data_IF_047442026967
#
_entry.id   IF_047442026967
#
_cell.length_a   1.000
_cell.length_b   1.000
_cell.length_c   1.000
_cell.angle_alpha   90.00
_cell.angle_beta   90.00
_cell.angle_gamma   90.00
#
_symmetry.space_group_name_H-M   'P 1'
#
loop_
_entity.id
_entity.type
_entity.pdbx_description
1 polymer ?
#
# COMPACT_ATOMS: atom_id res chain seq x y z
N UNK A 1 -1.33 -22.43 -39.06
CA UNK A 1 0.35 -22.62 -38.96
C UNK A 1 0.92 -22.60 -37.21
N UNK A 2 2.03 -23.31 -36.90
CA UNK A 2 1.85 -23.59 -35.48
C UNK A 2 1.87 -23.13 -34.21
N UNK A 3 1.65 -24.10 -33.48
CA UNK A 3 1.05 -23.21 -32.04
C UNK A 3 2.84 -22.98 -31.70
N UNK A 4 3.11 -21.47 -31.20
CA UNK A 4 4.53 -21.83 -30.41
C UNK A 4 4.06 -22.58 -29.08
N UNK A 5 5.48 -23.19 -28.46
CA UNK A 5 5.45 -24.13 -27.74
C UNK A 5 6.50 -22.43 -27.10
N UNK A 6 6.30 -22.56 -25.52
CA UNK A 6 7.19 -21.37 -25.04
C UNK A 6 7.91 -22.96 -24.01
N UNK A 7 9.01 -22.78 -24.27
CA UNK A 7 10.15 -23.49 -22.79
C UNK A 7 9.69 -23.47 -22.19
N UNK A 8 9.78 -24.39 -20.99
CA UNK A 8 9.16 -24.46 -20.16
C UNK A 8 10.63 -24.23 -18.68
N UNK A 9 11.68 -23.33 -19.09
CA UNK A 9 12.63 -23.41 -18.65
C UNK A 9 13.31 -22.52 -18.10
N UNK A 10 12.45 -21.18 -17.87
CA UNK A 10 12.80 -20.01 -17.07
C UNK A 10 12.56 -19.88 -15.91
N UNK A 11 13.33 -20.59 -14.98
CA UNK A 11 13.33 -20.50 -14.01
C UNK A 11 14.74 -19.80 -13.53
N UNK A 12 14.55 -17.89 -13.89
CA UNK A 12 15.86 -17.29 -13.74
C UNK A 12 16.63 -17.22 -12.36
N UNK A 13 17.41 -18.09 -12.43
CA UNK A 13 18.73 -17.99 -11.74
C UNK A 13 19.48 -17.19 -13.07
N UNK A 14 20.04 -16.11 -12.44
CA UNK A 14 21.12 -15.67 -13.62
C UNK A 14 21.83 -16.51 -13.41
N UNK A 15 22.45 -16.59 -14.90
CA UNK A 15 23.24 -17.53 -15.52
C UNK A 15 24.76 -16.72 -15.85
N UNK A 16 25.70 -16.69 -15.01
CA UNK A 16 26.78 -16.51 -15.44
C UNK A 16 27.81 -17.67 -16.43
N UNK A 17 28.83 -17.15 -16.29
CA UNK A 17 30.10 -18.17 -17.11
C UNK A 17 29.72 -19.17 -17.11
N UNK A 18 29.66 -19.94 -18.27
CA UNK A 18 29.62 -21.95 -18.16
C UNK A 18 27.91 -22.31 -17.85
N UNK A 19 26.84 -21.45 -17.63
CA UNK A 19 25.44 -21.74 -17.46
C UNK A 19 25.42 -22.25 -15.84
N UNK A 20 26.30 -21.76 -15.05
CA UNK A 20 26.42 -21.62 -13.61
C UNK A 20 25.76 -20.33 -12.85
N UNK A 21 24.78 -20.29 -12.06
CA UNK A 21 24.77 -18.89 -11.40
C UNK A 21 26.15 -18.66 -10.20
N UNK A 22 26.23 -17.55 -9.77
CA UNK A 22 26.91 -16.80 -8.97
C UNK A 22 27.34 -18.03 -7.82
N UNK A 23 26.38 -18.08 -7.08
CA UNK A 23 26.52 -19.35 -5.53
C UNK A 23 27.09 -20.73 -5.86
N UNK A 24 26.61 -20.69 -7.41
CA UNK A 24 27.14 -22.18 -7.91
C UNK A 24 28.80 -22.06 -8.37
N UNK A 25 28.98 -21.04 -8.94
CA UNK A 25 30.58 -21.01 -9.41
C UNK A 25 31.54 -20.83 -7.89
N UNK A 26 30.96 -20.19 -6.79
CA UNK A 26 31.55 -20.20 -5.80
C UNK A 26 31.72 -21.50 -4.56
N UNK A 27 30.48 -22.19 -5.18
CA UNK A 27 30.44 -23.56 -4.52
C UNK A 27 31.38 -24.77 -5.50
N UNK A 28 31.80 -24.14 -6.44
CA UNK A 28 32.90 -24.93 -7.17
C UNK A 28 33.85 -24.56 -6.47
N UNK A 29 33.99 -23.16 -6.76
CA UNK A 29 35.92 -22.15 -6.58
C UNK A 29 35.99 -23.04 -4.94
N UNK A 30 34.90 -23.45 -3.90
CA UNK A 30 35.25 -23.85 -2.24
C UNK A 30 35.52 -24.78 -2.38
N UNK A 31 35.09 -26.07 -3.12
CA UNK A 31 35.20 -27.20 -3.49
C UNK A 31 36.51 -27.68 -4.53
N UNK A 32 37.23 -26.88 -5.14
CA UNK A 32 38.38 -26.65 -5.44
C UNK A 32 39.99 -26.35 -4.28
N UNK A 33 39.11 -24.84 -3.47
CA UNK A 33 40.09 -24.59 -2.87
C UNK A 33 40.58 -25.42 -1.73
N UNK A 34 39.24 -26.09 -1.11
CA UNK A 34 39.27 -27.19 -0.30
C UNK A 34 40.07 -28.36 -0.75
N UNK A 35 40.11 -29.09 -2.26
CA UNK A 35 40.76 -29.37 -2.27
C UNK A 35 42.46 -29.60 -2.19
N UNK A 36 42.87 -28.06 -2.93
CA UNK A 36 44.03 -27.85 -2.72
C UNK A 36 44.87 -27.54 -1.70
N UNK A 37 44.00 -27.16 -0.48
CA UNK A 37 44.43 -26.71 0.59
C UNK A 37 44.70 -28.50 1.20
N UNK A 38 43.76 -29.37 1.09
CA UNK A 38 44.05 -30.61 1.61
C UNK A 38 45.55 -31.12 0.90
N UNK A 39 45.44 -31.36 -0.46
CA UNK A 39 47.24 -30.75 -0.86
C UNK A 39 48.48 -30.78 -0.38
N UNK A 40 47.97 -29.60 0.97
CA UNK A 40 49.02 -28.77 1.53
C UNK A 40 49.20 -29.20 2.38
N UNK A 41 48.53 -30.44 3.14
CA UNK A 41 48.49 -31.02 4.40
C UNK A 41 49.87 -31.86 4.71
N UNK A 42 50.43 -32.05 5.94
CA UNK A 42 51.13 -33.06 6.26
C UNK A 42 50.47 -34.39 6.83
N UNK A 43 49.69 -34.70 5.55
CA UNK A 43 49.24 -36.27 5.95
C UNK A 43 49.81 -37.05 4.83
N UNK A 44 49.34 -38.74 4.77
CA UNK A 44 50.10 -39.71 3.87
C UNK A 44 49.42 -39.38 2.82
N UNK A 45 50.32 -39.48 1.76
CA UNK A 45 49.92 -39.06 0.34
C UNK A 45 48.61 -39.91 -0.11
N UNK A 46 48.78 -41.12 0.21
CA UNK A 46 47.29 -41.51 -0.56
C UNK A 46 46.14 -41.63 0.28
N UNK A 47 46.04 -40.59 1.12
CA UNK A 47 45.22 -40.24 2.10
C UNK A 47 44.32 -38.21 1.57
N UNK A 48 45.72 -37.63 0.93
CA UNK A 48 45.82 -36.44 1.13
C UNK A 48 44.97 -36.70 -0.43
N UNK A 49 45.02 -37.75 -1.24
CA UNK A 49 44.41 -37.65 -2.87
C UNK A 49 43.13 -38.44 -2.83
N UNK A 50 42.77 -39.28 -1.62
CA UNK A 50 41.84 -39.65 -2.13
C UNK A 50 40.20 -38.18 -0.99
N UNK A 51 41.18 -37.62 0.03
CA UNK A 51 40.36 -36.72 0.49
C UNK A 51 40.15 -35.32 -0.55
N UNK A 52 41.39 -35.12 -1.04
CA UNK A 52 41.58 -33.92 -2.05
C UNK A 52 40.31 -33.63 -3.58
N UNK A 53 40.56 -35.32 -3.88
CA UNK A 53 39.32 -35.83 -5.11
C UNK A 53 38.08 -35.61 -4.34
N UNK A 54 37.88 -36.24 -3.52
CA UNK A 54 36.32 -36.03 -2.52
C UNK A 54 35.82 -34.96 -2.40
N UNK A 55 37.01 -34.31 -2.15
CA UNK A 55 36.33 -32.40 -1.91
C UNK A 55 36.13 -31.82 -3.32
N UNK A 56 36.88 -31.85 -4.19
CA UNK A 56 36.57 -31.52 -5.46
C UNK A 56 35.54 -32.18 -6.43
N UNK A 57 35.29 -33.41 -6.40
CA UNK A 57 34.12 -34.20 -6.68
C UNK A 57 32.82 -33.67 -5.76
N UNK A 58 32.69 -33.18 -4.37
CA UNK A 58 31.78 -32.69 -4.15
C UNK A 58 31.24 -31.44 -4.48
N UNK A 59 32.45 -30.81 -4.63
CA UNK A 59 32.10 -28.68 -5.07
C UNK A 59 31.26 -29.55 -6.56
N UNK A 60 31.96 -30.06 -7.69
CA UNK A 60 31.23 -30.45 -8.79
C UNK A 60 30.12 -31.03 -8.37
N UNK A 61 29.71 -31.58 -7.94
CA UNK A 61 28.50 -32.43 -7.74
C UNK A 61 26.82 -31.59 -7.44
N UNK A 62 27.62 -30.57 -6.44
CA UNK A 62 27.08 -29.30 -5.90
C UNK A 62 26.31 -28.62 -7.01
N UNK A 63 27.85 -28.12 -8.16
CA UNK A 63 27.89 -27.33 -9.12
C UNK A 63 26.50 -27.93 -10.01
N UNK A 64 26.34 -29.15 -10.75
CA UNK A 64 26.26 -29.52 -11.76
C UNK A 64 25.22 -30.84 -11.70
N UNK A 65 24.67 -31.55 -10.43
CA UNK A 65 23.66 -32.79 -10.32
C UNK A 65 22.78 -31.90 -9.96
N UNK A 66 21.49 -32.52 -10.54
CA UNK A 66 20.12 -31.82 -10.64
C UNK A 66 18.97 -33.28 -10.67
N UNK A 67 18.53 -33.86 -9.17
CA UNK A 67 17.66 -34.82 -9.11
C UNK A 67 16.59 -33.46 -9.26
N UNK A 68 15.64 -34.45 -10.22
CA UNK A 68 14.35 -33.39 -10.75
C UNK A 68 14.26 -32.42 -11.04
N UNK A 69 15.26 -31.78 -11.32
CA UNK A 69 15.48 -30.52 -11.80
C UNK A 69 15.53 -29.61 -11.00
N UNK A 70 16.03 -29.52 -9.22
CA UNK A 70 15.97 -28.59 -8.44
C UNK A 70 17.74 -29.21 -8.26
N UNK A 71 18.22 -27.79 -7.21
CA UNK A 71 19.79 -28.15 -6.89
C UNK A 71 19.78 -29.19 -5.46
N UNK A 72 21.12 -30.00 -5.94
CA UNK A 72 21.59 -30.56 -4.05
C UNK A 72 21.17 -29.67 -2.68
N UNK A 73 21.39 -28.45 -3.08
CA UNK A 73 21.28 -27.35 -1.82
C UNK A 73 19.53 -27.48 -1.17
N UNK A 74 18.98 -27.57 -2.40
CA UNK A 74 17.47 -27.07 -2.19
C UNK A 74 17.16 -28.38 -1.72
N UNK A 75 17.81 -30.00 -1.66
CA UNK A 75 17.76 -31.22 -1.42
C UNK A 75 18.54 -31.21 0.15
N UNK A 76 19.46 -30.49 0.23
CA UNK A 76 19.84 -30.79 1.69
C UNK A 76 19.24 -29.74 2.50
N UNK A 77 18.52 -28.88 2.33
CA UNK A 77 17.82 -28.08 3.07
C UNK A 77 16.43 -28.33 3.19
N UNK A 78 16.15 -29.38 2.34
CA UNK A 78 14.78 -30.15 2.42
C UNK A 78 14.92 -31.34 3.63
N UNK A 79 15.94 -31.95 3.20
CA UNK A 79 16.41 -32.97 4.32
C UNK A 79 16.72 -32.40 5.68
N UNK A 80 16.84 -31.33 5.94
CA UNK A 80 17.87 -30.98 7.41
C UNK A 80 15.94 -30.64 8.17
N UNK A 81 15.05 -29.62 7.05
CA UNK A 81 14.05 -29.46 7.30
C UNK A 81 12.96 -30.50 8.02
N UNK A 82 13.16 -31.85 6.90
CA UNK A 82 12.37 -33.14 7.32
C UNK A 82 12.72 -33.61 8.50
N UNK A 83 13.99 -34.12 9.09
CA UNK A 83 14.95 -33.93 10.33
C UNK A 83 14.52 -33.27 11.23
N UNK A 84 14.70 -32.01 11.36
CA UNK A 84 13.67 -31.05 12.77
C UNK A 84 12.08 -31.71 12.97
N UNK A 85 11.28 -32.05 11.52
CA UNK A 85 9.83 -31.91 12.15
C UNK A 85 9.87 -33.34 12.82
N UNK A 86 11.10 -34.50 12.72
CA UNK A 86 10.92 -35.76 12.97
C UNK A 86 10.88 -35.40 14.85
N UNK A 87 11.72 -34.46 15.03
CA UNK A 87 12.28 -34.42 16.38
C UNK A 87 10.85 -33.66 17.72
N UNK A 88 10.33 -33.36 16.75
CA UNK A 88 8.76 -32.42 17.52
C UNK A 88 7.76 -33.35 17.36
N UNK A 89 7.65 -34.34 17.13
CA UNK A 89 6.93 -35.44 17.63
C UNK A 89 6.43 -36.01 18.66
N UNK A 90 5.17 -35.66 19.22
CA UNK A 90 4.82 -36.15 20.75
C UNK A 90 4.42 -37.45 20.63
N UNK A 91 4.85 -38.54 21.46
CA UNK A 91 3.65 -39.87 21.62
C UNK A 91 2.74 -40.13 21.51
N UNK A 92 2.50 -41.09 20.96
CA UNK A 92 0.82 -41.19 20.77
C UNK A 92 0.49 -42.17 22.09
N UNK A 93 -0.38 -41.32 22.55
CA UNK A 93 -1.00 -42.04 23.98
C UNK A 93 -2.38 -42.91 23.30
N UNK A 94 -2.35 -43.77 23.92
CA UNK A 94 -3.27 -44.96 24.06
C UNK A 94 -4.66 -44.92 24.50
N UNK A 95 -5.25 -44.79 23.95
CA UNK A 95 -6.95 -45.62 24.33
C UNK A 95 -7.49 -45.63 25.81
N UNK A 96 -8.63 -44.43 25.63
CA UNK A 96 -9.73 -44.61 26.64
C UNK A 96 -11.51 -44.44 26.20
N UNK A 97 -12.28 -45.02 25.91
CA UNK A 97 -13.54 -45.15 25.67
C UNK A 97 -14.58 -44.28 26.93
N UNK A 98 -15.46 -43.73 25.63
CA UNK A 98 -16.38 -42.62 25.64
C UNK A 98 -17.23 -42.74 27.18
N UNK A 99 -17.37 -41.74 27.85
CA UNK A 99 -18.94 -41.29 28.63
C UNK A 99 -19.44 -39.91 27.82
N UNK A 100 -20.81 -39.98 27.97
CA UNK A 100 -21.99 -38.78 28.02
C UNK A 100 -22.23 -38.32 29.02
N UNK A 101 -22.53 -37.05 28.42
CA UNK A 101 -23.07 -35.72 29.11
C UNK A 101 -23.00 -34.76 28.40
N UNK A 102 -24.07 -33.40 28.32
CA UNK A 102 -24.10 -32.27 27.59
C UNK A 102 -23.29 -30.98 27.81
N UNK A 103 -23.06 -31.01 26.69
CA UNK A 103 -22.14 -29.50 26.59
C UNK A 103 -22.92 -28.14 26.91
N UNK A 104 -22.24 -27.60 28.32
CA UNK A 104 -22.64 -26.29 28.38
C UNK A 104 -21.31 -25.39 27.85
N UNK A 105 -22.12 -24.74 26.48
CA UNK A 105 -21.20 -23.74 25.99
C UNK A 105 -20.18 -23.08 26.91
N UNK A 106 -19.08 -23.01 27.14
CA UNK A 106 -18.26 -22.22 28.03
C UNK A 106 -17.85 -21.56 26.82
N UNK A 107 -18.01 -20.13 26.41
CA UNK A 107 -17.43 -18.84 25.20
C UNK A 107 -16.04 -18.90 26.74
N UNK A 108 -15.37 -18.81 25.64
CA UNK A 108 -13.23 -18.47 25.93
C UNK A 108 -13.75 -16.96 26.24
N UNK A 109 -12.98 -16.04 26.60
CA UNK A 109 -13.22 -14.29 27.35
C UNK A 109 -12.44 -14.08 25.89
N UNK A 110 -13.10 -12.84 25.74
CA UNK A 110 -12.78 -11.69 24.26
C UNK A 110 -11.57 -10.33 25.40
N UNK A 111 -10.69 -10.48 25.07
CA UNK A 111 -10.05 -9.47 26.00
C UNK A 111 -10.42 -7.76 25.72
N UNK A 112 -11.31 -7.44 27.05
CA UNK A 112 -11.26 -5.94 26.53
C UNK A 112 -10.28 -5.32 27.20
N UNK A 113 -9.56 -4.26 26.26
CA UNK A 113 -8.20 -3.31 27.05
C UNK A 113 -9.61 -2.21 27.73
N UNK A 114 -9.09 -1.81 29.15
CA UNK A 114 -9.55 -1.20 29.67
C UNK A 114 -9.03 0.26 29.76
N UNK A 115 -9.66 1.49 28.78
CA UNK A 115 -8.78 2.55 28.94
C UNK A 115 -8.59 3.21 30.48
N UNK A 116 -7.49 2.92 30.57
CA UNK A 116 -6.70 3.95 32.16
C UNK A 116 -6.75 5.63 31.67
N UNK A 117 -8.22 6.14 32.48
CA UNK A 117 -8.26 7.52 32.28
C UNK A 117 -7.26 8.20 32.77
N UNK A 118 -6.89 9.49 32.11
CA UNK A 118 -5.86 10.70 33.24
C UNK A 118 -6.29 10.77 34.68
N UNK A 119 -4.80 10.38 35.23
CA UNK A 119 -4.58 10.91 36.10
C UNK A 119 -3.45 11.91 36.76
N UNK A 120 -3.37 13.31 36.33
CA UNK A 120 -3.21 14.14 36.61
C UNK A 120 -2.25 14.24 37.82
N UNK A 121 -0.53 14.18 37.98
CA UNK A 121 -0.05 13.83 39.11
C UNK A 121 -0.11 15.30 39.33
N UNK A 122 -0.57 15.55 40.32
CA UNK A 122 0.21 17.26 40.99
C UNK A 122 1.15 17.05 42.13
N UNK A 123 1.92 18.36 41.59
CA UNK A 123 2.93 18.51 42.20
C UNK A 123 2.84 19.00 43.91
N UNK A 124 3.44 18.01 44.55
CA UNK A 124 3.76 19.03 46.03
C UNK A 124 5.24 19.02 46.46
N UNK A 125 5.34 20.37 46.95
CA UNK A 125 6.47 20.76 47.74
C UNK A 125 6.08 21.99 48.80
N UNK A 126 6.49 21.93 50.01
CA UNK A 126 5.76 22.11 51.31
C UNK A 126 5.98 24.13 51.60
N UNK A 127 5.46 24.13 52.50
CA UNK A 127 5.08 25.26 53.33
C UNK A 127 5.38 26.73 52.57
N UNK A 128 4.19 27.69 53.21
CA UNK A 128 4.32 28.60 54.01
C UNK A 128 3.10 29.28 54.25
N UNK A 129 2.55 29.57 55.12
CA UNK A 129 1.33 30.50 55.47
C UNK A 129 2.01 31.80 55.75
N UNK A 130 1.08 33.16 56.16
CA UNK A 130 -0.20 33.15 55.86
C UNK A 130 -0.86 34.55 55.76
N UNK A 131 -2.37 34.88 55.62
CA UNK A 131 -2.70 36.13 55.76
C UNK A 131 -3.37 36.56 54.90
N UNK A 132 -4.53 37.26 54.71
CA UNK A 132 -5.57 37.31 55.47
C UNK A 132 -6.94 37.47 55.13
N UNK A 133 -8.62 37.97 55.63
CA UNK A 133 -9.68 37.97 55.12
C UNK A 133 -10.45 37.28 54.33
N UNK A 134 -11.80 37.12 54.79
CA UNK A 134 -13.37 37.39 54.76
C UNK A 134 -14.33 37.48 54.04
N UNK A 135 -15.51 37.22 54.49
CA UNK A 135 -16.74 36.29 53.40
C UNK A 135 -17.77 37.21 52.49
N UNK A 136 -18.50 35.96 52.03
CA UNK A 136 -19.68 36.31 51.72
C UNK A 136 -20.06 36.10 50.17
N UNK A 137 -21.55 35.83 49.75
CA UNK A 137 -22.12 34.79 50.11
C UNK A 137 -22.85 33.60 49.72
N UNK A 138 -23.92 33.16 50.20
CA UNK A 138 -24.61 32.02 49.89
C UNK A 138 -25.36 32.59 48.43
N UNK A 139 -25.97 31.81 47.46
CA UNK A 139 -27.48 31.45 47.01
C UNK A 139 -27.29 30.17 46.07
N UNK A 140 -28.11 29.22 46.42
CA UNK A 140 -28.53 27.72 45.39
C UNK A 140 -29.72 27.99 44.98
N UNK A 141 -30.61 27.71 44.32
CA UNK A 141 -31.80 26.95 43.47
C UNK A 141 -31.93 27.28 41.64
N UNK A 142 -31.16 25.71 41.34
CA UNK A 142 -32.20 25.19 40.72
C UNK A 142 -32.87 25.11 39.60
N UNK A 143 -32.87 24.63 38.07
CA UNK A 143 -33.74 23.98 37.33
C UNK A 143 -34.95 23.73 37.34
N UNK A 144 -36.21 23.66 36.67
CA UNK A 144 -37.06 22.97 36.31
C UNK A 144 -37.01 22.18 35.13
N UNK A 145 -37.66 21.28 34.62
CA UNK A 145 -37.50 20.83 33.55
C UNK A 145 -38.91 20.55 32.47
N UNK A 146 -38.98 20.21 31.00
CA UNK A 146 -39.65 19.84 30.29
C UNK A 146 -41.66 20.31 30.57
N UNK A 147 -42.15 20.57 29.70
CA UNK A 147 -43.39 20.19 28.97
C UNK A 147 -43.42 20.67 27.47
N UNK A 148 -44.07 20.05 26.67
CA UNK A 148 -44.83 20.14 25.52
C UNK A 148 -45.90 20.98 24.83
N UNK A 149 -45.85 21.94 23.52
CA UNK A 149 -47.03 22.28 23.05
C UNK A 149 -46.56 21.41 21.43
N UNK A 150 -47.51 20.81 21.02
CA UNK A 150 -48.28 20.40 19.44
C UNK A 150 -48.95 21.30 18.88
N UNK A 151 -48.32 21.92 17.67
CA UNK A 151 -49.17 21.57 16.64
C UNK A 151 -48.97 22.66 15.26
N UNK A 152 -48.81 22.19 14.44
CA UNK A 152 -48.67 23.32 12.66
C UNK A 152 -48.43 22.75 11.62
N UNK A 153 -48.93 21.66 11.04
CA UNK A 153 -48.27 21.28 9.76
C UNK A 153 -48.46 22.63 8.53
N UNK A 154 -47.11 22.66 7.60
CA UNK A 154 -47.10 23.02 6.41
C UNK A 154 -45.81 22.13 5.53
N UNK A 155 -46.05 22.31 4.60
CA UNK A 155 -45.96 21.41 3.17
C UNK A 155 -44.86 22.37 2.35
N UNK A 156 -43.26 21.87 2.05
CA UNK A 156 -43.06 21.83 1.05
C UNK A 156 -42.53 23.25 0.21
N UNK A 157 -41.25 23.29 0.22
CA UNK A 157 -40.19 23.29 -0.79
C UNK A 157 -38.91 24.13 -0.76
N UNK A 158 -37.60 23.57 -1.29
CA UNK A 158 -36.63 24.23 -1.12
C UNK A 158 -35.75 24.85 -0.14
N UNK A 159 -34.47 23.77 0.05
CA UNK A 159 -33.25 23.57 -0.69
C UNK A 159 -32.50 22.27 -0.48
N UNK A 160 -32.69 21.51 -1.16
CA UNK A 160 -32.06 20.38 -1.15
C UNK A 160 -31.03 20.93 -2.28
N UNK A 161 -29.98 21.10 -2.09
CA UNK A 161 -28.47 21.57 -2.68
C UNK A 161 -28.65 20.12 -3.84
N UNK A 162 -28.86 20.56 -4.51
CA UNK A 162 -29.22 19.22 -5.96
C UNK A 162 -27.53 18.90 -6.53
N UNK A 163 -27.11 18.18 -5.67
CA UNK A 163 -25.43 17.34 -5.73
C UNK A 163 -25.59 16.82 -7.15
N UNK A 164 -24.41 17.64 -8.10
CA UNK A 164 -23.67 17.73 -9.38
C UNK A 164 -24.40 16.28 -9.91
N UNK A 165 -24.67 15.33 -10.64
CA UNK A 165 -25.08 14.32 -11.06
C UNK A 165 -23.54 13.10 -11.19
N UNK A 166 -23.13 12.99 -10.28
CA UNK A 166 -22.12 11.65 -10.10
C UNK A 166 -21.73 11.20 -11.48
N UNK A 167 -21.07 10.76 -12.59
CA UNK A 167 -20.62 10.56 -13.28
C UNK A 167 -20.81 9.01 -13.35
N UNK A 168 -21.04 8.03 -14.28
CA UNK A 168 -21.67 7.15 -14.52
C UNK A 168 -19.92 6.13 -14.43
N UNK A 169 -19.29 5.15 -13.47
CA UNK A 169 -17.99 4.54 -13.81
C UNK A 169 -18.05 3.81 -14.64
N UNK A 170 -17.52 3.82 -15.59
CA UNK A 170 -17.46 2.71 -16.90
C UNK A 170 -16.29 2.28 -16.71
N UNK A 171 -16.14 0.71 -16.61
CA UNK A 171 -14.65 0.07 -16.51
C UNK A 171 -14.60 -0.65 -15.17
N UNK A 172 -13.31 -1.07 -15.16
CA UNK A 172 -12.67 -1.81 -14.28
C UNK A 172 -11.68 -0.99 -13.57
N UNK A 173 -11.25 -1.13 -12.10
CA UNK A 173 -10.58 -0.65 -11.17
C UNK A 173 -9.34 0.36 -11.88
N UNK A 174 -9.11 1.57 -11.60
CA UNK A 174 -8.12 2.06 -12.05
C UNK A 174 -6.63 1.94 -11.07
N UNK A 175 -5.63 1.51 -11.57
CA UNK A 175 -4.16 1.14 -10.36
C UNK A 175 -3.66 2.09 -10.63
N UNK A 176 -2.96 3.03 -9.49
CA UNK A 176 -2.27 4.42 -9.35
C UNK A 176 -0.66 4.03 -8.66
N UNK A 177 -0.09 3.73 -9.65
CA UNK A 177 1.26 4.16 -8.37
C UNK A 177 2.06 5.85 -8.35
N UNK A 178 2.72 6.25 -7.20
CA UNK A 178 3.80 6.85 -7.28
C UNK A 178 4.91 6.59 -7.34
N UNK A 179 6.25 6.93 -8.02
CA UNK A 179 7.65 6.56 -8.91
C UNK A 179 8.60 7.53 -8.34
N UNK A 180 9.57 7.22 -8.02
CA UNK A 180 10.94 8.01 -8.08
C UNK A 180 12.31 6.79 -7.17
N UNK A 181 12.99 6.95 -8.39
CA UNK A 181 14.35 6.40 -7.55
C UNK A 181 15.02 7.03 -6.83
N UNK A 182 14.48 8.57 -5.95
CA UNK A 182 15.17 9.01 -5.03
C UNK A 182 14.34 9.35 -3.64
N UNK A 183 14.94 8.77 -2.78
CA UNK A 183 13.69 8.65 -1.56
C UNK A 183 13.74 10.74 -1.05
N UNK A 184 12.02 10.62 -0.28
CA UNK A 184 12.61 11.78 0.40
C UNK A 184 11.63 12.73 -0.80
N UNK A 185 11.53 12.49 -2.18
CA UNK A 185 10.04 12.98 -2.91
C UNK A 185 9.28 13.55 -2.46
N UNK A 186 8.55 12.36 -1.43
CA UNK A 186 6.93 12.49 -0.88
C UNK A 186 6.05 11.80 -2.27
N UNK A 187 6.86 10.60 -2.18
CA UNK A 187 6.08 9.51 -2.78
C UNK A 187 4.79 8.70 -2.15
N UNK A 188 4.74 8.40 -1.01
CA UNK A 188 3.95 8.11 0.12
C UNK A 188 3.39 9.20 0.23
N UNK A 189 3.61 10.32 0.72
CA UNK A 189 2.71 11.45 1.33
C UNK A 189 1.72 11.97 -0.02
N UNK A 190 2.00 11.85 -1.57
CA UNK A 190 0.96 12.04 -2.39
C UNK A 190 -0.21 11.22 -2.73
N UNK A 191 0.62 9.91 -2.23
CA UNK A 191 -0.51 8.47 -2.59
C UNK A 191 -1.44 8.71 -1.71
N UNK A 192 -0.35 8.81 -0.24
CA UNK A 192 -2.03 8.99 1.26
C UNK A 192 -2.53 9.74 0.61
N UNK A 193 -2.38 11.26 0.55
CA UNK A 193 -3.15 13.03 0.33
C UNK A 193 -3.72 12.32 -1.16
N UNK A 194 -3.46 11.89 -2.16
CA UNK A 194 -4.25 11.73 -3.50
C UNK A 194 -5.62 10.51 -2.96
N UNK A 195 -5.07 9.33 -2.63
CA UNK A 195 -6.35 8.11 -1.85
C UNK A 195 -7.27 9.34 -0.93
N UNK A 196 -6.51 9.60 -0.02
CA UNK A 196 -7.67 10.16 0.49
C UNK A 196 -8.37 11.25 0.33
N UNK A 197 -8.41 12.05 -0.66
CA UNK A 197 -8.61 13.12 -1.80
C UNK A 197 -10.09 12.41 -2.09
N UNK A 198 -9.57 11.75 -3.35
CA UNK A 198 -10.61 10.59 -3.94
C UNK A 198 -11.59 9.99 -3.15
N UNK A 199 -11.21 9.42 -2.03
CA UNK A 199 -12.17 8.84 -1.51
C UNK A 199 -12.80 9.65 -0.54
N UNK A 200 -12.39 11.20 0.09
CA UNK A 200 -13.73 12.12 0.54
C UNK A 200 -14.63 12.45 -0.02
N UNK A 201 -14.10 13.23 -1.27
CA UNK A 201 -14.43 13.84 -2.46
C UNK A 201 -15.50 13.08 -3.42
N UNK A 202 -14.80 11.95 -3.93
CA UNK A 202 -15.59 11.72 -5.25
C UNK A 202 -16.35 10.61 -4.80
N UNK A 203 -17.50 11.35 -6.26
CA UNK A 203 -18.50 10.00 -6.18
C UNK A 203 -18.91 9.78 -7.19
N UNK A 204 -19.69 8.32 -7.69
CA UNK A 204 -19.66 7.73 -8.65
C UNK A 204 -21.09 7.22 -8.94
N UNK A 205 -21.48 6.97 -9.98
CA UNK A 205 -22.78 5.88 -10.11
C UNK A 205 -22.48 4.66 -11.26
N UNK A 206 -22.95 3.55 -10.85
CA UNK A 206 -22.98 2.36 -11.51
C UNK A 206 -23.81 2.19 -12.94
N UNK A 207 -24.82 3.23 -13.10
CA UNK A 207 -25.70 2.99 -14.13
C UNK A 207 -26.37 4.86 -13.66
N UNK A 208 -26.55 5.05 -14.80
CA UNK A 208 -27.27 6.36 -15.38
C UNK A 208 -28.42 6.05 -14.23
N UNK A 209 -29.23 5.28 -14.05
CA UNK A 209 -30.35 5.32 -12.81
C UNK A 209 -30.27 5.53 -11.63
N UNK A 210 -28.76 4.51 -11.78
CA UNK A 210 -28.59 4.43 -9.85
C UNK A 210 -28.02 5.72 -8.87
N UNK A 211 -28.35 6.06 -7.78
CA UNK A 211 -28.07 6.70 -6.86
C UNK A 211 -26.87 7.13 -6.82
N UNK A 212 -25.76 8.08 -6.65
CA UNK A 212 -24.71 8.70 -6.43
C UNK A 212 -23.98 7.56 -5.23
N UNK A 213 -23.14 7.47 -5.24
CA UNK A 213 -22.21 6.70 -4.38
C UNK A 213 -20.97 6.93 -4.07
N UNK A 214 -20.07 6.83 -3.01
CA UNK A 214 -18.52 7.29 -2.64
C UNK A 214 -17.79 6.50 -3.67
N UNK A 215 -16.53 7.04 -4.01
CA UNK A 215 -15.71 6.18 -4.56
C UNK A 215 -15.47 5.16 -3.50
N UNK A 216 -15.26 3.94 -3.67
CA UNK A 216 -14.15 3.24 -2.99
C UNK A 216 -12.82 2.81 -3.35
N UNK A 217 -12.50 3.37 -2.78
CA UNK A 217 -10.76 4.00 -3.18
C UNK A 217 -9.98 2.73 -1.90
N UNK A 218 -8.96 2.35 -2.64
CA UNK A 218 -8.13 1.23 -1.33
C UNK A 218 -6.42 2.07 -1.83
N UNK A 219 -5.88 2.12 -0.94
CA UNK A 219 -4.72 2.47 -0.53
C UNK A 219 -3.67 1.40 -0.06
N UNK A 220 -2.67 0.87 -0.34
CA UNK A 220 -2.17 -0.61 -0.52
C UNK A 220 -0.50 -0.26 -0.58
N UNK A 221 -0.23 -0.40 0.78
CA UNK A 221 1.12 0.05 1.06
C UNK A 221 1.97 -1.18 0.56
N UNK A 222 2.76 -1.93 -0.09
CA UNK A 222 3.75 -2.28 -0.84
C UNK A 222 4.92 -1.78 -0.75
N UNK A 223 5.42 -0.75 0.44
CA UNK A 223 7.31 0.12 0.50
C UNK A 223 7.39 -0.84 1.80
N UNK A 224 8.03 -2.24 1.60
CA UNK A 224 8.11 -3.38 2.31
C UNK A 224 9.23 -2.45 3.40
N UNK A 225 10.53 -2.18 2.69
CA UNK A 225 11.45 -1.54 3.41
C UNK A 225 10.92 0.10 4.51
N UNK A 226 10.33 0.20 3.98
CA UNK A 226 9.92 1.87 4.59
C UNK A 226 8.23 2.27 5.01
N UNK A 227 7.68 1.52 5.14
CA UNK A 227 6.04 1.50 4.85
C UNK A 227 5.47 2.57 6.37
N UNK A 228 5.73 3.58 5.84
CA UNK A 228 5.11 5.09 6.48
C UNK A 228 3.75 5.18 6.69
N UNK A 229 2.66 4.35 5.63
CA UNK A 229 1.30 4.84 5.89
C UNK A 229 0.46 5.11 7.19
N UNK A 230 1.02 3.81 7.69
CA UNK A 230 0.36 3.42 8.56
C UNK A 230 0.81 5.13 10.23
N UNK A 231 1.54 5.66 10.19
CA UNK A 231 2.44 6.86 10.79
C UNK A 231 1.38 7.82 10.32
N UNK A 232 0.95 8.18 8.92
CA UNK A 232 0.75 8.94 8.51
C UNK A 232 -1.04 9.15 8.65
N UNK A 233 -1.77 7.80 8.87
CA UNK A 233 -3.40 7.50 9.23
C UNK A 233 -3.54 7.36 10.58
N UNK A 234 -2.52 7.51 11.42
CA UNK A 234 -2.52 6.95 13.30
C UNK A 234 -3.48 5.62 12.90
N UNK A 235 -3.09 5.02 12.22
CA UNK A 235 -3.33 3.48 12.33
C UNK A 235 -2.16 2.10 12.54
N UNK A 236 -2.14 1.48 13.29
CA UNK A 236 -1.01 0.80 13.56
C UNK A 236 -1.08 -0.48 13.39
N UNK A 237 -2.42 -0.96 13.21
CA UNK A 237 -2.76 -2.96 12.73
C UNK A 237 -4.43 -2.87 12.50
N UNK A 238 -4.72 -3.97 11.58
CA UNK A 238 -3.69 -4.66 11.17
C UNK A 238 -2.90 -4.60 9.80
N UNK A 239 -1.52 -5.09 10.07
CA UNK A 239 -0.95 -5.06 8.66
C UNK A 239 -0.89 -6.48 7.75
N UNK A 240 0.12 -6.19 6.55
CA UNK A 240 0.07 -7.19 5.67
C UNK A 240 0.58 -8.02 5.93
N UNK A 241 1.82 -8.16 7.62
CA UNK A 241 2.47 -8.85 8.25
C UNK A 241 1.30 -9.60 8.75
N UNK A 242 0.45 -9.01 9.09
CA UNK A 242 -0.93 -10.10 9.80
C UNK A 242 -1.63 -10.83 9.35
N UNK A 243 -1.93 -10.27 8.00
CA UNK A 243 -2.69 -10.77 6.74
C UNK A 243 -1.69 -12.44 6.54
N UNK A 244 -0.31 -12.09 5.84
CA UNK A 244 0.71 -13.11 5.47
C UNK A 244 0.93 -13.98 6.39
N UNK A 245 0.83 -13.67 8.20
CA UNK A 245 1.07 -15.02 8.70
C UNK A 245 -0.31 -15.69 9.63
N UNK A 246 -1.05 -15.35 9.14
CA UNK A 246 -2.23 -15.99 9.55
C UNK A 246 -2.74 -17.57 9.13
N UNK A 247 -2.00 -18.14 9.83
CA UNK A 247 -2.07 -19.90 9.78
C UNK A 247 -3.47 -20.06 10.28
N UNK A 248 -3.99 -19.50 10.55
CA UNK A 248 -5.51 -19.77 10.97
C UNK A 248 -6.50 -20.61 9.91
N UNK A 249 -6.30 -19.55 8.89
CA UNK A 249 -7.16 -20.09 7.51
C UNK A 249 -6.18 -20.63 6.62
N UNK A 250 -6.40 -21.37 5.73
CA UNK A 250 -5.50 -21.92 4.46
C UNK A 250 -5.47 -20.41 3.47
N UNK A 251 -6.19 -19.96 3.34
CA UNK A 251 -6.25 -18.78 2.44
C UNK A 251 -7.07 -17.81 2.99
N UNK A 252 -6.44 -16.80 3.46
CA UNK A 252 -7.24 -15.99 4.30
C UNK A 252 -7.53 -14.62 3.19
N UNK A 253 -8.69 -14.32 3.69
CA UNK A 253 -8.79 -13.46 2.34
C UNK A 253 -8.54 -11.57 2.79
N UNK A 254 -7.31 -10.87 1.72
CA UNK A 254 -6.94 -9.65 2.21
C UNK A 254 -7.42 -8.65 2.52
N UNK A 255 -9.10 -8.58 2.26
CA UNK A 255 -9.75 -7.62 2.70
C UNK A 255 -10.48 -7.49 4.12
N UNK A 256 -9.64 -8.82 5.13
CA UNK A 256 -10.40 -9.14 6.36
C UNK A 256 -9.17 -7.97 7.32
N UNK A 257 -8.17 -7.92 6.90
CA UNK A 257 -7.22 -6.91 6.97
C UNK A 257 -6.73 -5.84 6.99
N UNK A 258 -7.97 -5.13 5.95
CA UNK A 258 -8.22 -3.85 5.46
C UNK A 258 -8.68 -2.93 6.79
N UNK A 259 -8.46 -2.03 6.52
CA UNK A 259 -8.61 -0.54 7.67
C UNK A 259 -9.84 0.73 6.82
N UNK A 260 -10.89 1.21 7.33
CA UNK A 260 -11.40 2.19 7.00
C UNK A 260 -10.69 3.15 7.73
N UNK A 261 -10.48 4.05 7.21
CA UNK A 261 -9.71 5.24 7.81
C UNK A 261 -11.35 6.35 8.20
N UNK A 262 -11.31 6.81 9.29
CA UNK A 262 -12.79 7.38 10.30
C UNK A 262 -12.89 8.27 9.49
N UNK A 263 -11.82 9.81 9.22
CA UNK A 263 -12.05 10.69 8.88
C UNK A 263 -12.80 11.10 7.17
N UNK A 264 -11.75 10.00 6.44
CA UNK A 264 -11.60 9.84 4.89
C UNK A 264 -12.80 9.40 4.16
N UNK A 265 -12.90 8.07 5.00
CA UNK A 265 -13.23 6.72 4.37
C UNK A 265 -12.41 6.13 3.32
N UNK A 266 -11.04 6.28 3.38
CA UNK A 266 -10.06 5.29 2.85
C UNK A 266 -10.07 4.01 3.62
N UNK A 267 -9.63 2.81 2.83
CA UNK A 267 -9.59 1.87 2.61
C UNK A 267 -8.83 1.50 2.58
N UNK A 268 -7.47 1.12 3.84
CA UNK A 268 -6.42 1.27 3.51
C UNK A 268 -5.88 -0.57 4.16
N UNK A 269 -4.54 -1.07 3.38
CA UNK A 269 -3.89 -1.69 3.80
C UNK A 269 -2.30 -1.66 4.00
N UNK A 270 -2.18 -1.91 5.20
CA UNK A 270 -0.66 -1.32 5.62
C UNK A 270 0.24 -2.33 5.77
N UNK A 271 1.48 -1.62 5.19
CA UNK A 271 2.75 -2.23 5.19
C UNK A 271 3.29 -2.86 6.66
N UNK A 272 4.17 -3.89 6.20
CA UNK A 272 4.75 -4.09 7.98
C UNK A 272 5.70 -2.84 8.24
N UNK A 273 5.44 -2.91 9.37
CA UNK A 273 6.61 -2.13 10.48
C UNK A 273 7.89 -2.71 10.42
N UNK A 274 8.80 -1.77 10.14
CA UNK A 274 10.16 -1.58 9.79
C UNK A 274 11.23 -2.76 10.20
N UNK A 275 10.53 -2.65 11.75
CA UNK A 275 11.37 -3.01 12.90
C UNK A 275 10.72 -4.62 12.60
N UNK A 276 9.99 -5.06 12.17
CA UNK A 276 9.38 -6.64 11.71
C UNK A 276 9.01 -6.67 10.36
N UNK A 277 10.17 -6.21 9.28
CA UNK A 277 10.31 -6.37 8.39
C UNK A 277 11.49 -7.20 8.08
N UNK A 278 12.51 -7.08 8.62
CA UNK A 278 13.79 -8.20 8.70
C UNK A 278 14.46 -7.93 7.16
N UNK A 279 15.06 -9.30 6.84
CA UNK A 279 15.86 -9.63 5.56
C UNK A 279 14.50 -10.46 4.67
N UNK A 280 12.89 -9.73 5.02
CA UNK A 280 11.42 -10.75 4.56
C UNK A 280 11.34 -9.52 3.63
N UNK A 281 12.01 -9.72 2.58
CA UNK A 281 11.62 -9.10 1.06
C UNK A 281 11.19 -10.46 0.43
N UNK A 282 11.20 -11.43 1.25
CA UNK A 282 10.68 -12.71 0.97
C UNK A 282 9.61 -13.26 1.11
N UNK A 283 8.53 -11.88 2.45
CA UNK A 283 7.66 -12.50 2.68
C UNK A 283 6.31 -12.26 1.84
N UNK A 284 6.51 -11.29 1.13
CA UNK A 284 5.76 -10.98 -0.23
C UNK A 284 5.90 -10.94 -1.39
N UNK A 285 5.80 -12.17 -1.85
CA UNK A 285 6.05 -12.92 -3.01
C UNK A 285 5.38 -11.94 -4.33
N UNK A 286 5.30 -11.73 -5.93
CA UNK A 286 4.75 -11.85 -6.87
C UNK A 286 3.13 -12.33 -6.58
N UNK A 287 2.95 -13.61 -6.07
CA UNK A 287 1.60 -14.20 -6.08
C UNK A 287 0.94 -13.67 -5.30
N UNK A 288 1.62 -13.37 -4.07
CA UNK A 288 0.84 -12.84 -2.88
C UNK A 288 0.48 -11.46 -3.19
N UNK A 289 1.00 -10.64 -3.62
CA UNK A 289 0.76 -9.15 -4.67
C UNK A 289 -0.21 -9.42 -5.36
N UNK A 290 -0.43 -10.23 -6.56
CA UNK A 290 -1.26 -10.40 -7.60
C UNK A 290 -2.65 -10.96 -6.96
N UNK A 291 -2.61 -11.70 -5.69
CA UNK A 291 -3.74 -11.93 -4.76
C UNK A 291 -4.03 -11.27 -4.60
N UNK A 292 -3.70 -10.55 -3.67
CA UNK A 292 -3.84 -8.94 -2.95
C UNK A 292 -4.98 -8.35 -4.34
N UNK A 293 -3.98 -7.60 -5.05
CA UNK A 293 -4.32 -6.62 -6.44
C UNK A 293 -6.06 -7.78 -6.93
N UNK A 294 -6.30 -8.39 -7.07
CA UNK A 294 -7.15 -9.10 -7.77
C UNK A 294 -8.74 -8.96 -7.02
N UNK A 295 -8.22 -9.67 -5.17
CA UNK A 295 -9.24 -9.53 -4.31
C UNK A 295 -9.86 -8.04 -4.47
N UNK A 296 -9.23 -7.49 -4.26
CA UNK A 296 -9.34 -5.81 -4.19
C UNK A 296 -10.43 -5.42 -5.62
N UNK A 297 -9.32 -5.72 -6.98
CA UNK A 297 -10.47 -5.59 -7.92
C UNK A 297 -11.65 -6.30 -7.99
N UNK A 298 -11.81 -7.13 -7.57
CA UNK A 298 -13.24 -8.47 -7.52
C UNK A 298 -14.06 -7.74 -7.06
N UNK A 299 -13.25 -6.59 -5.68
CA UNK A 299 -14.60 -6.22 -4.17
C UNK A 299 -15.06 -5.19 -5.43
N UNK A 300 -14.95 -4.61 -6.29
CA UNK A 300 -15.90 -3.28 -6.69
C UNK A 300 -15.04 -2.16 -6.01
N UNK A 301 -13.94 -2.27 -6.23
CA UNK A 301 -13.13 -0.83 -6.35
C UNK A 301 -13.13 0.07 -7.02
N UNK A 302 -12.88 1.31 -7.13
CA UNK A 302 -13.16 2.23 -8.29
C UNK A 302 -11.57 2.37 -8.50
N UNK A 303 -10.60 2.72 -7.59
CA UNK A 303 -9.06 3.54 -7.48
C UNK A 303 -8.65 2.42 -6.36
N UNK A 304 -7.48 1.73 -7.20
CA UNK A 304 -6.76 1.13 -5.91
C UNK A 304 -4.93 2.17 -6.08
N UNK A 305 -4.77 2.88 -5.06
CA UNK A 305 -3.34 3.66 -4.92
C UNK A 305 -2.33 2.86 -4.34
N UNK A 306 -1.11 2.54 -4.96
CA UNK A 306 -0.33 1.64 -4.74
C UNK A 306 1.20 2.89 -3.81
N UNK A 307 1.28 2.60 -2.79
CA UNK A 307 2.74 2.82 -2.50
C UNK A 307 3.81 2.15 -2.80
N UNK A 308 4.56 2.53 -3.32
CA UNK A 308 5.66 1.19 -4.01
C UNK A 308 7.20 2.08 -3.58
N UNK A 309 7.95 0.95 -3.21
CA UNK A 309 9.53 1.29 -2.84
C UNK A 309 10.19 2.32 -4.02
N UNK A 310 11.11 2.89 -4.06
CA UNK A 310 12.09 3.23 -4.55
C UNK A 310 12.86 2.43 -6.17
N UNK A 311 12.87 1.45 -5.40
CA UNK A 311 13.55 0.07 -6.11
C UNK A 311 12.88 -0.70 -7.38
N UNK A 312 13.15 -1.09 -8.22
CA UNK A 312 13.06 -1.63 -9.27
C UNK A 312 13.42 -3.52 -9.23
N UNK A 313 12.87 -3.86 -8.18
CA UNK A 313 12.62 -5.55 -7.76
C UNK A 313 11.66 -6.07 -8.77
N UNK A 314 11.54 -7.86 -8.85
CA UNK A 314 10.32 -8.37 -9.50
C UNK A 314 9.29 -8.03 -8.38
N UNK A 315 9.29 -7.68 -7.62
CA UNK A 315 7.84 -7.41 -6.95
C UNK A 315 7.08 -5.78 -7.78
N UNK A 316 8.24 -5.14 -7.67
CA UNK A 316 8.17 -3.35 -7.78
C UNK A 316 7.32 -3.80 -9.73
N UNK A 317 8.26 -4.24 -10.21
CA UNK A 317 8.43 -4.22 -11.37
C UNK A 317 7.02 -4.87 -11.66
N UNK A 318 6.59 -6.02 -11.38
CA UNK A 318 5.17 -6.79 -11.47
C UNK A 318 3.93 -5.45 -11.14
N UNK A 319 4.63 -4.77 -10.23
CA UNK A 319 3.26 -4.07 -9.72
C UNK A 319 3.17 -2.47 -10.39
N UNK A 320 4.24 -2.35 -10.80
CA UNK A 320 4.33 -0.98 -12.35
C UNK A 320 3.68 -1.53 -13.51
N UNK A 321 3.97 -2.76 -13.80
CA UNK A 321 3.49 -3.57 -14.78
C UNK A 321 1.79 -3.68 -14.74
N UNK A 322 1.30 -4.01 -13.66
CA UNK A 322 0.10 -3.87 -12.93
C UNK A 322 -0.43 -2.66 -13.05
N UNK A 323 -0.03 -1.39 -12.77
CA UNK A 323 -1.02 -0.30 -12.77
C UNK A 323 -0.94 0.37 -14.29
N UNK A 324 -2.19 1.49 -14.21
CA UNK A 324 -2.76 1.93 -15.39
C UNK A 324 -1.70 2.99 -15.56
N UNK A 325 -1.45 3.69 -14.24
CA UNK A 325 -0.66 5.20 -14.42
C UNK A 325 0.49 5.21 -13.87
N UNK A 326 1.68 5.42 -14.33
CA UNK A 326 2.36 5.75 -13.11
C UNK A 326 2.71 7.55 -13.17
N UNK A 327 2.74 7.80 -11.71
CA UNK A 327 3.13 9.21 -11.60
C UNK A 327 4.71 9.74 -10.97
N UNK A 328 5.54 9.97 -11.60
CA UNK A 328 6.66 10.20 -12.05
C UNK A 328 6.90 11.34 -10.74
N UNK A 329 7.43 11.56 -10.05
CA UNK A 329 7.85 12.45 -8.63
C UNK A 329 9.15 12.95 -8.67
N UNK A 330 9.16 14.18 -9.22
CA UNK A 330 10.17 15.04 -9.10
C UNK A 330 10.28 16.24 -7.92
N UNK A 331 11.27 16.67 -7.37
CA UNK A 331 11.12 17.85 -6.53
C UNK A 331 12.56 18.88 -7.48
N UNK A 332 12.71 19.42 -6.78
CA UNK A 332 13.11 20.86 -7.41
C UNK A 332 14.83 21.20 -7.13
N UNK A 333 15.41 20.15 -7.09
CA UNK A 333 17.09 20.02 -6.55
C UNK A 333 17.20 18.41 -7.80
N UNK A 334 18.75 19.30 -8.34
CA UNK A 334 19.12 18.69 -9.37
C UNK A 334 19.25 16.87 -8.87
N UNK A 335 19.60 16.34 -7.92
CA UNK A 335 19.27 15.54 -8.21
C UNK A 335 18.32 14.16 -8.46
N UNK A 336 17.37 15.27 -7.73
CA UNK A 336 15.90 14.96 -8.35
C UNK A 336 15.45 14.67 -9.91
N UNK A 337 16.04 15.92 -10.20
CA UNK A 337 16.13 15.49 -11.76
C UNK A 337 16.67 14.56 -12.70
N UNK A 338 18.21 14.56 -11.73
CA UNK A 338 18.73 13.27 -12.75
C UNK A 338 18.23 11.77 -11.98
N UNK A 339 18.02 11.76 -10.96
CA UNK A 339 17.23 10.71 -10.71
C UNK A 339 15.78 10.37 -11.37
N UNK A 340 15.35 11.06 -12.03
CA UNK A 340 14.17 11.29 -13.21
C UNK A 340 14.43 10.59 -14.28
N UNK A 341 15.56 11.35 -14.92
CA UNK A 341 15.38 10.95 -16.36
C UNK A 341 16.14 9.52 -15.99
N UNK A 342 17.03 9.12 -14.86
CA UNK A 342 17.24 7.87 -15.03
C UNK A 342 16.18 6.31 -14.79
N UNK A 343 15.43 6.92 -13.85
CA UNK A 343 14.03 6.32 -13.49
C UNK A 343 13.28 6.05 -14.76
N UNK A 344 12.75 7.58 -15.58
CA UNK A 344 12.45 7.51 -16.41
C UNK A 344 12.77 6.56 -17.59
N UNK A 345 13.85 6.27 -17.69
CA UNK A 345 14.38 5.62 -18.97
C UNK A 345 14.26 4.45 -18.46
N UNK A 346 14.73 3.91 -17.06
CA UNK A 346 14.25 2.15 -16.93
C UNK A 346 12.97 2.22 -17.12
N UNK A 347 12.46 2.47 -16.63
CA UNK A 347 10.77 2.67 -16.94
C UNK A 347 10.16 2.28 -18.66
N UNK A 348 10.85 3.10 -19.29
CA UNK A 348 10.63 3.44 -20.74
C UNK A 348 11.65 1.88 -21.18
N UNK A 349 12.52 1.36 -20.81
CA UNK A 349 13.32 -0.15 -21.30
C UNK A 349 12.18 -1.25 -21.00
N UNK A 350 11.58 -1.38 -20.30
CA UNK A 350 10.75 -2.04 -19.62
C UNK A 350 9.20 -2.16 -20.15
N UNK A 351 8.94 -1.08 -20.86
CA UNK A 351 7.60 -1.11 -22.11
C UNK A 351 6.92 -0.35 -21.46
N UNK A 352 7.40 0.79 -19.90
CA UNK A 352 5.86 1.42 -19.01
C UNK A 352 6.00 3.06 -19.54
N UNK A 353 6.92 3.45 -20.72
CA UNK A 353 6.53 4.47 -20.76
C UNK A 353 5.13 5.31 -21.54
N UNK A 354 4.53 4.19 -21.87
CA UNK A 354 3.47 5.03 -22.27
C UNK A 354 2.40 5.51 -20.88
N UNK A 355 3.12 4.88 -20.01
CA UNK A 355 2.29 5.42 -18.77
C UNK A 355 2.57 6.46 -17.53
N UNK A 356 3.52 6.80 -18.28
CA UNK A 356 4.10 7.85 -17.33
C UNK A 356 3.48 9.15 -17.49
N UNK A 357 3.24 9.88 -16.01
CA UNK A 357 2.50 11.23 -16.23
C UNK A 357 3.89 11.78 -15.04
N UNK A 358 3.76 13.21 -14.93
CA UNK A 358 4.53 14.02 -13.92
C UNK A 358 4.13 14.74 -12.93
N UNK A 359 4.93 14.55 -11.94
CA UNK A 359 4.53 15.64 -10.66
C UNK A 359 5.28 16.31 -10.09
N UNK A 360 5.74 17.47 -10.11
CA UNK A 360 5.96 18.31 -9.51
C UNK A 360 6.23 18.33 -8.20
N UNK A 361 6.68 17.83 -6.92
CA UNK A 361 6.51 17.88 -5.55
C UNK A 361 7.70 19.02 -4.96
N UNK A 362 7.00 19.27 -3.62
CA UNK A 362 7.86 20.97 -3.06
C UNK A 362 7.92 21.57 -3.91
N UNK A 363 7.58 22.35 -4.71
CA UNK A 363 7.89 22.91 -5.28
C UNK A 363 8.26 24.99 -4.94
N UNK A 364 9.63 25.48 -4.96
CA UNK A 364 9.42 26.79 -4.61
C UNK A 364 9.08 27.93 -5.91
N UNK A 365 9.48 28.86 -5.53
CA UNK A 365 9.46 29.89 -6.31
C UNK A 365 10.78 29.99 -6.86
N UNK A 366 11.13 30.42 -8.35
CA UNK A 366 12.29 30.44 -8.97
C UNK A 366 12.85 29.22 -9.67
N UNK A 367 11.94 28.04 -9.48
CA UNK A 367 12.53 26.74 -9.95
C UNK A 367 11.92 26.44 -11.52
N UNK A 368 12.70 26.07 -12.62
CA UNK A 368 11.74 25.53 -13.87
C UNK A 368 11.95 24.16 -13.91
N UNK A 369 11.02 23.62 -14.34
CA UNK A 369 10.91 22.42 -14.95
C UNK A 369 10.84 22.06 -15.85
N UNK A 370 10.53 22.54 -17.07
CA UNK A 370 10.53 23.26 -18.35
C UNK A 370 10.92 22.12 -19.37
N UNK A 371 12.78 22.53 -19.48
CA UNK A 371 13.86 21.42 -19.85
C UNK A 371 13.86 20.28 -19.61
N UNK A 372 13.68 19.67 -18.41
CA UNK A 372 13.44 18.44 -18.20
C UNK A 372 12.47 18.15 -18.36
N UNK A 373 11.09 18.18 -18.54
CA UNK A 373 9.90 18.26 -19.09
C UNK A 373 9.98 17.87 -20.85
N UNK A 374 10.92 19.15 -21.41
CA UNK A 374 10.55 18.95 -23.04
C UNK A 374 11.79 17.67 -23.41
N UNK A 375 13.10 17.95 -22.45
CA UNK A 375 13.90 16.43 -22.79
C UNK A 375 12.90 14.81 -22.40
N UNK A 376 12.63 14.87 -21.43
CA UNK A 376 11.80 13.66 -21.62
C UNK A 376 9.92 13.66 -22.15
N UNK A 377 10.14 14.59 -23.18
CA UNK A 377 8.71 14.74 -24.18
C UNK A 377 7.50 14.71 -22.78
N UNK A 378 7.30 15.33 -22.24
CA UNK A 378 7.02 14.98 -20.93
C UNK A 378 5.88 16.44 -20.10
N UNK A 379 4.71 16.51 -19.73
CA UNK A 379 3.98 17.49 -19.34
C UNK A 379 4.35 17.17 -17.56
N UNK A 380 4.35 18.33 -16.62
CA UNK A 380 3.70 18.67 -15.42
C UNK A 380 2.14 18.03 -15.59
N UNK A 381 1.80 17.38 -14.78
CA UNK A 381 0.22 17.21 -14.27
C UNK A 381 -0.01 17.88 -13.52
N UNK A 382 0.72 18.20 -11.99
CA UNK A 382 0.45 19.32 -11.00
C UNK A 382 1.94 19.58 -10.67
N UNK A 383 1.23 20.81 -9.94
CA UNK A 383 3.06 21.26 -9.21
C UNK A 383 2.57 21.77 -7.82
N UNK A 384 3.12 20.50 -6.77
CA UNK A 384 2.25 20.73 -5.48
C UNK A 384 3.32 21.50 -4.68
N UNK A 385 3.22 22.69 -4.19
CA UNK A 385 4.34 23.67 -3.27
C UNK A 385 4.83 22.79 -2.25
N UNK A 386 6.19 23.39 -2.06
CA UNK A 386 6.30 23.64 -0.77
C UNK A 386 5.67 24.00 0.60
N UNK A 387 5.41 23.52 1.42
CA UNK A 387 4.20 23.58 2.35
C UNK A 387 4.72 22.71 3.72
N UNK A 388 5.55 23.32 4.60
CA UNK A 388 4.96 22.74 6.00
C UNK A 388 4.17 22.54 6.53
N UNK A 389 2.55 22.52 5.95
CA UNK A 389 1.48 21.74 6.63
C UNK A 389 1.42 20.54 6.43
N UNK A 390 2.43 19.88 5.30
CA UNK A 390 2.17 18.46 5.15
C UNK A 390 3.12 17.78 6.31
N UNK A 391 4.13 18.56 6.98
CA UNK A 391 4.81 17.67 8.19
C UNK A 391 4.28 18.11 9.54
N UNK A 392 3.47 19.03 9.33
CA UNK A 392 2.31 19.32 10.74
C UNK A 392 1.07 18.28 10.75
N UNK A 393 0.34 17.67 9.47
CA UNK A 393 -0.48 17.06 9.18
C UNK A 393 0.04 15.54 9.87
N UNK A 394 0.94 15.12 9.19
CA UNK A 394 1.42 13.87 9.30
C UNK A 394 1.81 13.51 10.91
N UNK A 395 2.72 14.69 11.55
CA UNK A 395 2.54 14.45 12.90
C UNK A 395 1.08 14.75 14.09
N UNK A 396 0.54 14.83 13.35
CA UNK A 396 -1.10 14.96 13.56
C UNK A 396 -1.64 13.39 13.48
N UNK A 397 -1.06 12.42 12.82
CA UNK A 397 -1.22 11.63 12.14
C UNK A 397 -3.24 12.04 11.45
N UNK A 398 -2.77 12.75 10.42
CA UNK A 398 -4.57 13.22 9.40
C UNK A 398 -3.50 13.46 8.27
N UNK A 399 -4.13 13.08 6.86
CA UNK A 399 -3.64 13.91 5.60
C UNK A 399 -4.27 15.67 5.67
N UNK A 400 -3.32 16.10 5.35
CA UNK A 400 -3.77 17.24 4.86
C UNK A 400 -5.01 17.90 4.31
N UNK A 401 -5.33 16.89 3.64
CA UNK A 401 -6.97 16.69 2.69
C UNK A 401 -8.03 17.07 4.11
N UNK A 402 -8.11 16.73 4.86
CA UNK A 402 -9.04 16.54 5.78
C UNK A 402 -9.55 17.90 6.34
N UNK A 403 -8.25 18.88 6.35
CA UNK A 403 -8.54 20.36 7.04
C UNK A 403 -8.81 20.81 6.02
N UNK A 404 -9.32 20.45 4.72
CA UNK A 404 -9.72 21.37 3.90
C UNK A 404 -8.79 22.37 2.81
N UNK A 405 -8.95 23.89 2.52
CA UNK A 405 -8.40 24.48 1.55
C UNK A 405 -6.90 25.19 1.90
N UNK A 406 -6.57 25.50 0.51
CA UNK A 406 -5.03 25.98 0.67
C UNK A 406 -4.44 25.38 -0.73
N UNK A 407 -3.39 26.43 -1.08
CA UNK A 407 -2.78 25.96 -2.11
C UNK A 407 -2.40 24.83 -2.67
N UNK A 408 -2.07 24.31 -1.62
CA UNK A 408 -1.51 22.66 -1.58
C UNK A 408 -2.84 21.67 -1.56
N UNK A 409 -3.81 21.71 -1.19
CA UNK A 409 -5.14 21.19 -1.32
C UNK A 409 -5.49 21.32 -2.82
N UNK A 410 -5.48 22.94 -3.31
CA UNK A 410 -5.66 22.60 -4.77
C UNK A 410 -5.06 22.19 -5.97
N UNK A 411 -4.10 22.22 -5.76
CA UNK A 411 -2.53 21.07 -6.23
C UNK A 411 -2.77 19.89 -5.98
N UNK A 412 -3.05 19.16 -5.09
CA UNK A 412 -3.71 17.83 -5.01
C UNK A 412 -5.01 17.76 -5.18
N UNK A 413 -5.81 18.59 -5.84
CA UNK A 413 -7.20 18.38 -6.50
C UNK A 413 -7.09 18.45 -7.78
N UNK A 414 -6.42 19.41 -8.39
CA UNK A 414 -5.57 18.93 -9.83
C UNK A 414 -4.68 17.88 -10.02
N UNK A 415 -4.20 17.36 -9.14
CA UNK A 415 -3.41 16.05 -9.39
C UNK A 415 -4.43 14.64 -9.15
N UNK A 416 -5.68 15.30 -8.33
CA UNK A 416 -6.92 13.95 -8.05
C UNK A 416 -7.33 13.88 -9.33
N UNK A 417 -8.06 15.28 -9.73
CA UNK A 417 -8.79 15.40 -11.47
C UNK A 417 -7.95 14.38 -12.78
N UNK A 418 -7.02 14.94 -12.23
CA UNK A 418 -6.33 13.72 -13.70
C UNK A 418 -6.59 12.63 -13.56
N UNK A 419 -6.87 12.02 -12.51
CA UNK A 419 -6.88 11.00 -12.11
C UNK A 419 -8.31 10.20 -12.13
N UNK A 420 -9.71 11.49 -11.78
CA UNK A 420 -10.67 11.37 -11.91
C UNK A 420 -11.12 12.50 -11.75
N UNK A 421 -11.44 13.44 -13.38
CA UNK A 421 -11.59 14.72 -14.01
C UNK A 421 -13.19 14.89 -13.31
N UNK A 422 -14.16 13.61 -12.72
CA UNK A 422 -15.01 14.41 -12.16
C UNK A 422 -14.54 15.26 -10.48
N UNK A 423 -13.73 15.08 -10.24
CA UNK A 423 -13.31 16.46 -8.98
C UNK A 423 -13.44 17.66 -9.69
N UNK A 424 -13.38 17.50 -10.75
CA UNK A 424 -13.42 19.43 -11.18
C UNK A 424 -14.85 20.16 -11.83
N UNK A 425 -15.13 18.97 -12.36
CA UNK A 425 -16.62 19.42 -13.15
C UNK A 425 -17.31 20.38 -12.36
N UNK A 426 -17.67 21.60 -12.35
CA UNK A 426 -18.77 22.07 -12.67
C UNK A 426 -20.12 21.95 -12.52
N UNK A 427 -20.49 21.86 -11.00
CA UNK A 427 -22.03 21.84 -11.04
C UNK A 427 -22.96 22.19 -12.40
N UNK A 428 -23.62 21.35 -13.74
CA UNK A 428 -23.62 21.56 -14.74
C UNK A 428 -24.94 22.93 -13.96
N UNK A 429 -24.93 24.02 -14.10
CA UNK A 429 -25.73 24.95 -14.15
C UNK A 429 -27.13 24.65 -14.89
N UNK A 430 -28.18 24.22 -14.36
CA UNK A 430 -29.29 24.21 -15.45
C UNK A 430 -29.93 25.31 -16.36
N UNK A 431 -29.29 25.33 -17.03
CA UNK A 431 -29.82 26.34 -18.43
C UNK A 431 -31.51 25.69 -18.46
N UNK A 432 -32.14 26.74 -18.16
CA UNK A 432 -33.77 26.33 -18.07
C UNK A 432 -34.10 26.51 -19.79
N UNK A 433 -33.58 25.25 -20.43
CA UNK A 433 -33.90 24.78 -21.65
C UNK A 433 -35.35 23.93 -21.13
N UNK A 434 -36.42 24.69 -21.17
CA UNK A 434 -37.92 23.85 -21.78
C UNK A 434 -37.88 22.68 -22.47
N UNK A 435 -38.17 21.71 -22.02
CA UNK A 435 -38.59 20.29 -23.12
C UNK A 435 -39.74 21.15 -24.17
N UNK A 436 -39.97 20.85 -24.81
CA UNK A 436 -41.16 21.14 -25.85
C UNK A 436 -41.63 22.60 -25.99
N UNK A 437 -41.03 23.71 -27.13
CA UNK A 437 -41.66 24.10 -28.10
C UNK A 437 -41.49 24.09 -29.25
N UNK A 438 -42.07 22.73 -30.29
CA UNK A 438 -42.01 22.52 -31.62
C UNK A 438 -43.05 21.83 -31.42
N UNK A 439 -43.73 22.97 -32.05
CA UNK A 439 -45.36 23.04 -32.97
C UNK A 439 -45.65 24.01 -33.53
N UNK A 440 -45.88 23.89 -35.38
CA UNK A 440 -46.43 24.55 -35.82
C UNK A 440 -46.59 26.28 -35.96
N UNK A 441 -46.16 26.97 -36.74
CA UNK A 441 -46.89 27.79 -37.55
C UNK A 441 -46.43 27.77 -39.19
N UNK A 442 -47.12 27.51 -39.57
CA UNK A 442 -47.74 27.56 -41.23
C UNK A 442 -47.80 29.04 -41.41
N UNK A 443 -47.07 29.68 -42.32
CA UNK A 443 -47.59 31.32 -43.11
C UNK A 443 -47.84 30.70 -44.57
N UNK A 444 -48.74 30.72 -44.82
CA UNK A 444 -48.96 30.99 -46.32
C UNK A 444 -48.73 32.78 -46.74
N UNK A 445 -48.57 32.59 -47.82
CA UNK A 445 -49.09 34.26 -48.43
C UNK A 445 -47.71 35.15 -48.51
N UNK A 446 -47.45 35.56 -50.08
CA UNK A 446 -46.76 36.63 -50.57
C UNK A 446 -46.22 35.75 -51.85
#
# INVERSE_FOLDING_TARGET
>A
MRGVRIPHELNGEDQFILGLSVTRLAALALGLLAGYTILHLSLPTPLQLTAATLAAVFGAAIAWIRPEGRSLIHWAVAAIEFKFTERLAPEPVLSGRPDTGPQQQRRAPRPRLTLVGDTVHAVSSEVSAPIDAAPGDDEVIELPDSSDVDSGEAGANGDGETAASAPVYLGGPQVIAFFSTKGGTGRTTLATEVAALLSLKGRYRESPTSPSQPLRVGLIDFDLGSANISARLGIAQPTMLDYLCDLTLPHPDPRDFVIRHPATHLDVMLGPSKCLSGDRSELLSVAQAAHILTTFKSAGYQFLILDISANLGDLETYLLETVTRIYCVVTPTAGSVQSLYRGVEALRRIGLGAKLGYVANKMRDGFNLAEPMGDLNGSLVARIPFDPSFDTAENRHEPLVVRGNGASVEALTILAASIYPALKLPEPSRSVLSPFVWFSKRRRAG
#
